data_IF_318880337895
#
_entry.id   IF_318880337895
#
_cell.length_a   1.000
_cell.length_b   1.000
_cell.length_c   1.000
_cell.angle_alpha   90.00
_cell.angle_beta   90.00
_cell.angle_gamma   90.00
#
_symmetry.space_group_name_H-M   'P 1'
#
loop_
_entity.id
_entity.type
_entity.pdbx_description
1 polymer ?
#
# COMPACT_ATOMS: atom_id res chain seq x y z
N UNK A 1 -1.56 -5.61 5.64
CA UNK A 1 -2.83 -6.22 4.86
C UNK A 1 -2.59 -5.68 3.05
N UNK A 2 -3.25 -6.87 2.19
CA UNK A 2 -3.23 -6.23 0.99
C UNK A 2 -4.32 -6.86 0.26
N UNK A 3 -4.60 -5.26 -0.32
CA UNK A 3 -6.05 -5.14 -1.08
C UNK A 3 -6.01 -5.49 -2.17
N UNK A 4 -6.73 -6.81 -2.39
CA UNK A 4 -6.89 -7.35 -3.60
C UNK A 4 -8.29 -6.70 -4.55
N UNK A 5 -7.81 -5.81 -5.68
CA UNK A 5 -8.98 -5.08 -6.39
C UNK A 5 -9.82 -5.85 -7.73
N UNK A 6 -10.91 -6.07 -7.75
CA UNK A 6 -11.37 -6.46 -9.02
C UNK A 6 -12.91 -5.38 -9.39
N UNK A 7 -13.33 -5.05 -10.80
CA UNK A 7 -14.45 -4.27 -10.90
C UNK A 7 -13.85 -3.11 -10.60
N UNK A 8 -14.90 -2.69 -9.86
CA UNK A 8 -14.97 -1.07 -9.44
C UNK A 8 -14.32 -0.88 -8.07
N UNK A 9 -13.59 -0.03 -8.09
CA UNK A 9 -13.18 0.41 -6.48
C UNK A 9 -13.05 2.28 -6.37
N UNK A 10 -14.31 2.20 -6.29
CA UNK A 10 -14.62 3.86 -6.29
C UNK A 10 -15.29 4.68 -4.61
N UNK A 11 -14.82 5.80 -5.06
CA UNK A 11 -15.04 6.30 -3.30
C UNK A 11 -14.52 6.03 -2.22
N UNK A 12 -15.31 5.28 -1.06
CA UNK A 12 -15.08 4.78 -0.14
C UNK A 12 -14.25 3.47 -0.19
N UNK A 13 -14.35 2.31 -1.06
CA UNK A 13 -13.74 1.76 -1.43
C UNK A 13 -12.64 1.72 -1.62
N UNK A 14 -12.01 3.03 -2.79
CA UNK A 14 -10.83 3.65 -3.12
C UNK A 14 -10.20 4.15 -1.42
N UNK A 15 -10.51 4.65 -0.46
CA UNK A 15 -10.48 4.78 0.90
C UNK A 15 -9.78 3.35 1.71
N UNK A 16 -10.85 2.58 1.31
CA UNK A 16 -10.33 1.23 1.95
C UNK A 16 -9.08 0.78 0.99
N UNK A 17 -9.28 0.72 0.06
CA UNK A 17 -7.84 -0.19 -0.69
C UNK A 17 -6.35 1.18 0.04
N UNK A 18 -6.74 1.94 0.09
CA UNK A 18 -5.45 2.52 0.16
C UNK A 18 -5.01 2.67 1.81
N UNK A 19 -5.69 2.69 2.43
CA UNK A 19 -5.77 2.42 3.90
C UNK A 19 -4.91 0.83 3.61
N UNK A 20 -4.80 -0.18 3.31
CA UNK A 20 -4.16 -1.21 3.08
C UNK A 20 -2.91 -0.82 2.84
N UNK A 21 -1.40 -1.94 3.05
CA UNK A 21 -0.63 -1.61 3.10
C UNK A 21 -0.03 -1.94 1.32
N UNK A 22 -0.19 -2.81 1.05
CA UNK A 22 0.09 -3.47 -0.85
C UNK A 22 -1.26 -3.68 -1.13
N UNK A 23 -1.25 -3.20 -2.76
CA UNK A 23 -2.63 -3.50 -3.36
C UNK A 23 -2.27 -4.02 -4.58
N UNK A 24 -2.97 -5.32 -4.95
CA UNK A 24 -2.82 -5.52 -6.30
C UNK A 24 -4.02 -5.32 -6.94
N UNK A 25 -4.31 -5.46 -8.11
CA UNK A 25 -5.56 -5.02 -9.24
C UNK A 25 -5.89 -6.39 -10.40
N UNK A 26 -7.08 -6.68 -10.93
CA UNK A 26 -7.05 -7.00 -12.19
C UNK A 26 -6.83 -6.34 -13.21
N UNK A 27 -6.83 -6.75 -14.05
CA UNK A 27 -6.43 -5.49 -15.56
C UNK A 27 -7.73 -4.84 -16.01
N UNK A 28 -9.02 -5.47 -15.68
CA UNK A 28 -10.20 -4.87 -15.46
C UNK A 28 -10.75 -3.79 -14.79
N UNK A 29 -9.92 -3.80 -13.28
CA UNK A 29 -10.07 -3.13 -12.34
C UNK A 29 -10.20 -1.55 -12.90
N UNK A 30 -11.39 -1.14 -11.95
CA UNK A 30 -11.27 0.10 -12.25
C UNK A 30 -11.20 1.11 -10.98
N UNK A 31 -10.41 2.15 -10.59
CA UNK A 31 -10.52 2.76 -9.50
C UNK A 31 -10.97 4.30 -9.99
N UNK A 32 -11.65 5.32 -9.37
CA UNK A 32 -12.13 6.48 -9.39
C UNK A 32 -12.57 6.87 -8.06
N UNK A 33 -12.26 8.48 -8.04
CA UNK A 33 -12.61 9.38 -6.95
C UNK A 33 -14.11 9.90 -7.33
N UNK A 34 -14.98 9.61 -6.59
CA UNK A 34 -16.39 10.36 -7.38
C UNK A 34 -17.09 10.75 -6.17
N UNK A 35 -16.58 11.45 -5.23
CA UNK A 35 -17.12 12.18 -3.87
C UNK A 35 -17.21 13.85 -4.85
N UNK A 36 -16.61 14.67 -5.70
CA UNK A 36 -16.71 15.68 -5.94
C UNK A 36 -17.75 15.56 -7.09
N UNK A 37 -18.40 14.65 -8.00
CA UNK A 37 -19.29 14.27 -8.85
C UNK A 37 -20.86 13.98 -7.66
N UNK A 38 -20.71 13.94 -6.54
CA UNK A 38 -22.03 13.99 -5.71
C UNK A 38 -22.00 15.18 -4.68
N UNK A 39 -20.44 16.32 -4.42
CA UNK A 39 -20.96 17.20 -3.35
C UNK A 39 -20.58 16.40 -2.43
N UNK A 40 -19.66 15.73 -2.26
CA UNK A 40 -19.63 15.07 -0.75
C UNK A 40 -17.77 15.77 -0.66
N UNK A 41 -16.82 15.45 0.78
CA UNK A 41 -15.82 15.82 1.17
C UNK A 41 -15.51 14.36 1.35
N UNK A 42 -14.38 13.49 0.96
CA UNK A 42 -13.91 12.69 1.50
C UNK A 42 -13.30 12.52 3.11
N UNK A 43 -13.43 12.01 3.67
CA UNK A 43 -13.47 11.32 5.38
C UNK A 43 -12.64 10.39 5.63
N UNK A 44 -12.52 9.35 4.80
CA UNK A 44 -11.56 8.15 5.14
C UNK A 44 -10.05 8.24 5.00
N UNK A 45 -9.61 9.38 4.36
CA UNK A 45 -7.99 9.65 4.34
C UNK A 45 -8.03 9.32 2.85
N UNK A 46 -8.68 9.77 2.15
CA UNK A 46 -8.43 10.20 0.80
C UNK A 46 -7.53 11.28 0.19
N UNK A 47 -7.58 12.24 0.72
CA UNK A 47 -6.55 13.35 0.59
C UNK A 47 -5.71 13.15 0.91
N UNK A 48 -5.27 12.29 2.20
CA UNK A 48 -3.77 12.06 2.67
C UNK A 48 -3.33 11.16 1.85
N UNK A 49 -3.94 10.00 1.96
CA UNK A 49 -3.26 8.63 1.15
C UNK A 49 -3.08 8.38 -0.76
N UNK A 50 -3.90 9.32 -0.81
CA UNK A 50 -3.95 8.85 -2.66
C UNK A 50 -2.78 10.13 -3.00
N UNK A 51 -2.38 10.90 -2.51
CA UNK A 51 -1.38 12.09 -2.99
C UNK A 51 0.10 11.08 -2.34
N UNK A 52 -0.28 10.38 -1.31
CA UNK A 52 1.22 9.74 -0.53
C UNK A 52 1.35 8.55 -1.82
N UNK A 53 0.46 8.03 -2.14
CA UNK A 53 0.67 7.32 -2.86
C UNK A 53 1.31 7.65 -4.78
N UNK A 54 0.63 8.31 -5.34
CA UNK A 54 0.21 8.59 -6.79
C UNK A 54 1.27 9.74 -6.81
N UNK A 55 1.30 10.98 -5.67
CA UNK A 55 2.23 11.91 -5.54
C UNK A 55 1.07 13.11 -6.28
N UNK A 56 1.23 14.20 -5.53
CA UNK A 56 -0.07 15.45 -5.64
C UNK A 56 -0.66 15.82 -6.92
N UNK A 57 0.05 15.97 -7.90
CA UNK A 57 -0.54 15.93 -9.33
C UNK A 57 -0.78 15.10 -9.87
N UNK A 58 -0.97 13.72 -9.91
CA UNK A 58 -1.80 12.99 -9.94
C UNK A 58 -3.44 12.50 -9.47
N UNK A 59 -2.62 12.38 -7.89
CA UNK A 59 -4.26 12.80 -7.02
C UNK A 59 -5.12 13.41 -7.52
N UNK A 60 -4.67 15.16 -7.46
CA UNK A 60 -5.64 16.02 -8.04
C UNK A 60 -6.62 15.51 -9.38
N UNK A 61 -5.85 14.95 -10.35
CA UNK A 61 -6.15 14.82 -11.53
C UNK A 61 -7.14 14.04 -11.46
N UNK A 62 -6.97 13.18 -10.24
CA UNK A 62 -8.00 11.78 -10.24
C UNK A 62 -9.17 12.61 -9.16
N UNK A 63 -9.07 13.38 -8.41
CA UNK A 63 -9.74 13.84 -6.97
C UNK A 63 -10.92 14.52 -7.86
N UNK A 64 -10.06 15.89 -9.13
CA UNK A 64 -10.85 16.58 -9.04
C UNK A 64 -11.48 17.07 -10.33
N UNK A 65 -10.84 15.62 -11.43
CA UNK A 65 -12.13 15.70 -12.32
C UNK A 65 -13.07 14.15 -12.41
N UNK A 66 -13.05 13.26 -11.41
CA UNK A 66 -13.10 12.10 -11.41
C UNK A 66 -13.13 11.29 -12.30
N UNK A 67 -11.96 11.04 -12.95
CA UNK A 67 -11.47 10.06 -13.98
C UNK A 67 -11.56 8.57 -13.40
N UNK A 68 -12.07 7.72 -14.24
CA UNK A 68 -11.35 6.29 -13.93
C UNK A 68 -9.86 5.94 -14.21
N UNK A 69 -9.12 5.76 -13.28
CA UNK A 69 -7.82 5.03 -13.72
C UNK A 69 -7.89 3.41 -13.73
N UNK A 70 -7.97 2.84 -15.02
CA UNK A 70 -7.99 1.23 -15.21
C UNK A 70 -6.39 0.86 -14.65
N UNK A 71 -7.13 -0.64 -14.39
CA UNK A 71 -5.65 -1.60 -13.46
C UNK A 71 -4.23 -1.48 -14.31
N UNK A 72 -4.42 -1.22 -15.24
CA UNK A 72 -2.86 -1.12 -16.02
C UNK A 72 -2.14 0.26 -15.41
N UNK A 73 -3.24 1.21 -15.81
CA UNK A 73 -2.61 2.81 -15.75
C UNK A 73 -2.57 2.83 -14.04
N UNK A 74 -3.16 2.21 -13.34
CA UNK A 74 -3.02 1.96 -11.46
C UNK A 74 -1.05 1.61 -10.99
N UNK A 75 -0.57 0.51 -11.96
CA UNK A 75 0.48 0.49 -11.75
C UNK A 75 1.83 1.61 -12.11
N UNK A 76 1.52 2.17 -13.66
CA UNK A 76 1.99 3.27 -14.02
C UNK A 76 2.30 4.56 -13.32
N UNK A 77 1.00 4.69 -12.16
CA UNK A 77 0.86 6.01 -11.65
C UNK A 77 1.08 5.52 -10.21
N UNK A 78 2.24 4.38 -9.62
CA UNK A 78 2.16 3.73 -8.28
C UNK A 78 0.66 3.68 -7.66
N UNK A 79 -0.10 3.63 -8.02
CA UNK A 79 -2.04 3.81 -7.29
C UNK A 79 -1.75 1.97 -7.06
N UNK A 80 -1.20 0.74 -7.36
CA UNK A 80 -1.20 -0.18 -7.47
C UNK A 80 0.36 -1.04 -7.29
N UNK A 81 0.81 -1.97 -6.45
CA UNK A 81 1.85 -2.91 -6.64
C UNK A 81 2.24 -3.39 -7.91
N UNK A 82 0.83 -4.26 -7.74
CA UNK A 82 0.83 -5.45 -9.09
C UNK A 82 -0.66 -5.17 -9.70
N UNK A 83 -0.67 -5.77 -11.17
CA UNK A 83 -2.47 -5.67 -12.20
C UNK A 83 -1.72 -7.30 -12.46
N UNK A 84 -2.62 -7.84 -12.68
CA UNK A 84 -2.33 -8.92 -13.22
C UNK A 84 -4.03 -9.38 -13.75
N UNK A 85 -4.08 -10.05 -14.97
CA UNK A 85 -5.53 -11.28 -15.51
C UNK A 85 -6.19 -11.36 -14.24
N UNK A 86 -7.53 -10.95 -14.57
CA UNK A 86 -8.45 -11.00 -13.40
C UNK A 86 -8.40 -12.66 -13.23
N UNK A 87 -8.66 -13.53 -13.99
CA UNK A 87 -8.34 -14.92 -13.22
C UNK A 87 -7.22 -15.60 -12.65
N UNK A 88 -5.99 -14.98 -12.76
CA UNK A 88 -4.68 -15.31 -11.58
C UNK A 88 -5.32 -14.09 -10.19
N UNK A 89 -5.92 -13.46 -10.13
CA UNK A 89 -5.87 -12.45 -9.39
C UNK A 89 -5.87 -13.03 -7.76
N UNK A 90 -6.37 -13.87 -7.84
CA UNK A 90 -6.85 -14.86 -6.34
C UNK A 90 -5.53 -15.96 -6.49
N UNK A 91 -4.92 -16.44 -7.01
CA UNK A 91 -3.51 -17.04 -6.78
C UNK A 91 -2.33 -16.34 -6.56
N UNK A 92 -2.42 -15.27 -7.18
CA UNK A 92 -1.23 -14.34 -7.40
C UNK A 92 -1.03 -13.70 -5.70
N UNK A 93 -2.88 -13.17 -5.57
CA UNK A 93 -2.65 -12.54 -4.59
C UNK A 93 -2.38 -13.51 -3.22
N UNK A 94 -2.66 -14.73 -2.96
CA UNK A 94 -2.31 -15.94 -2.00
C UNK A 94 -0.77 -16.20 -1.84
N UNK A 95 0.10 -16.23 -2.99
CA UNK A 95 1.54 -16.33 -3.31
C UNK A 95 1.92 -15.67 -2.66
N UNK A 96 1.76 -13.80 -3.18
CA UNK A 96 2.18 -12.75 -2.69
C UNK A 96 1.58 -12.65 -1.11
N UNK A 97 0.97 -13.25 -0.61
CA UNK A 97 0.75 -13.05 1.16
C UNK A 97 1.32 -13.93 1.60
N UNK A 98 1.76 -14.92 1.26
CA UNK A 98 2.39 -16.35 1.87
C UNK A 98 4.20 -15.80 1.82
N UNK A 99 4.55 -15.04 0.31
CA UNK A 99 5.72 -14.48 0.55
C UNK A 99 5.63 -13.84 1.50
N UNK A 100 5.09 -13.06 2.37
CA UNK A 100 5.13 -11.33 2.71
C UNK A 100 5.19 -12.57 4.23
N UNK A 101 4.74 -13.59 4.89
CA UNK A 101 4.20 -14.53 5.57
C UNK A 101 5.32 -15.09 5.73
N UNK A 102 6.36 -15.49 5.20
CA UNK A 102 7.75 -15.68 5.66
C UNK A 102 8.50 -14.93 5.79
N UNK A 103 8.73 -13.77 5.93
CA UNK A 103 9.46 -12.81 6.50
C UNK A 103 8.85 -12.85 8.08
N UNK A 104 9.90 -12.10 8.61
CA UNK A 104 10.02 -12.02 10.46
C UNK A 104 7.98 -11.02 10.80
N UNK A 105 7.35 -11.74 11.17
CA UNK A 105 6.67 -11.02 11.70
C UNK A 105 6.91 -10.19 12.69
N UNK A 106 8.06 -10.03 13.45
CA UNK A 106 8.37 -8.89 14.49
C UNK A 106 8.31 -7.68 13.49
N UNK A 107 9.73 -8.14 12.33
CA UNK A 107 10.32 -6.95 11.40
C UNK A 107 9.10 -6.45 10.49
N UNK A 108 8.11 -6.83 10.18
CA UNK A 108 6.99 -6.28 9.26
C UNK A 108 6.21 -5.34 10.37
N UNK A 109 6.22 -6.09 11.55
CA UNK A 109 5.19 -4.82 12.02
C UNK A 109 6.30 -3.24 12.14
N UNK A 110 7.14 -3.66 12.88
CA UNK A 110 8.25 -2.72 13.26
C UNK A 110 8.62 -1.39 12.24
N UNK A 111 8.32 -2.58 10.95
CA UNK A 111 8.78 -1.67 9.87
C UNK A 111 7.09 -0.92 10.01
N UNK A 112 6.03 -1.31 9.79
CA UNK A 112 4.90 -0.75 9.12
C UNK A 112 4.71 0.44 10.51
N UNK A 113 5.38 0.42 11.84
CA UNK A 113 5.32 1.48 12.61
C UNK A 113 6.15 2.61 12.51
N UNK A 114 7.39 2.03 12.24
CA UNK A 114 8.21 3.16 12.52
C UNK A 114 8.24 4.16 10.67
N UNK A 115 7.66 4.00 9.53
CA UNK A 115 7.22 4.14 8.16
C UNK A 115 6.37 5.32 8.43
N UNK A 116 5.47 4.83 9.29
CA UNK A 116 4.26 5.80 10.24
C UNK A 116 4.90 7.05 11.11
N UNK A 117 5.80 6.45 12.29
CA UNK A 117 6.05 7.48 12.67
C UNK A 117 7.00 8.42 12.16
N UNK A 118 7.83 7.84 11.39
CA UNK A 118 9.20 8.69 10.58
C UNK A 118 8.56 9.78 9.69
N UNK A 119 7.42 9.59 9.13
CA UNK A 119 6.42 10.01 8.17
C UNK A 119 6.02 11.53 8.50
N UNK A 120 6.21 11.65 10.23
CA UNK A 120 5.92 13.03 10.70
C UNK A 120 7.46 13.67 11.23
N UNK A 121 8.50 13.25 11.25
CA UNK A 121 9.95 13.47 11.28
C UNK A 121 10.55 14.25 10.66
N UNK A 122 11.28 14.55 10.46
CA UNK A 122 12.38 15.72 9.87
C UNK A 122 13.46 14.47 9.52
N UNK A 123 13.92 13.80 8.31
CA UNK A 123 14.69 13.27 7.97
C UNK A 123 16.09 13.22 9.10
N UNK A 124 16.48 13.85 9.39
CA UNK A 124 17.49 14.20 10.75
C UNK A 124 16.79 13.33 11.73
N UNK A 125 16.05 13.58 12.77
CA UNK A 125 15.22 13.22 13.67
C UNK A 125 14.93 12.08 13.51
N UNK A 126 14.28 12.00 12.16
CA UNK A 126 13.81 9.90 12.23
C UNK A 126 15.18 8.90 12.04
N UNK A 127 16.30 10.04 11.61
CA UNK A 127 17.79 8.87 11.53
C UNK A 127 18.18 8.42 12.82
N UNK A 128 18.27 9.64 13.63
CA UNK A 128 18.69 9.56 14.98
C UNK A 128 17.34 8.83 15.85
N UNK A 129 16.45 8.77 15.84
CA UNK A 129 15.28 8.12 16.45
C UNK A 129 15.34 6.86 16.40
N UNK A 130 15.64 6.20 14.42
CA UNK A 130 16.33 5.01 14.43
C UNK A 130 17.21 4.25 14.63
N UNK A 131 18.67 5.28 15.20
CA UNK A 131 19.69 4.44 15.97
C UNK A 131 19.34 4.21 17.24
N UNK A 132 18.75 5.40 18.21
CA UNK A 132 18.69 5.39 19.58
C UNK A 132 17.50 4.77 20.16
N UNK A 133 16.14 4.53 19.70
CA UNK A 133 15.11 3.95 19.78
C UNK A 133 14.48 3.37 18.96
N UNK A 134 15.07 2.76 18.00
CA UNK A 134 14.82 1.97 17.44
C UNK A 134 14.49 0.49 18.04
N UNK A 135 13.77 -0.45 17.43
CA UNK A 135 13.20 -1.60 18.54
C UNK A 135 14.56 -3.36 18.11
N UNK A 136 15.42 -2.29 17.91
CA UNK A 136 16.67 -3.63 17.50
C UNK A 136 16.35 -4.81 16.38
N UNK A 137 16.97 -5.53 16.56
CA UNK A 137 16.85 -6.85 15.99
C UNK A 137 15.59 -7.81 16.34
N UNK A 138 15.03 -8.33 15.09
CA UNK A 138 13.92 -9.37 15.66
C UNK A 138 13.92 -10.55 16.71
N UNK A 139 13.50 -11.45 17.78
CA UNK A 139 13.92 -12.44 18.19
C UNK A 139 13.94 -13.85 17.67
N UNK A 140 13.51 -13.66 16.45
CA UNK A 140 13.68 -15.35 15.62
C UNK A 140 15.22 -14.51 14.54
N UNK A 141 15.78 -13.79 14.42
CA UNK A 141 16.80 -13.82 13.73
C UNK A 141 18.09 -14.83 13.61
N UNK A 142 18.19 -15.13 14.50
CA UNK A 142 19.30 -16.38 15.04
C UNK A 142 19.01 -17.36 14.25
N UNK A 143 18.13 -17.60 14.18
CA UNK A 143 17.12 -19.15 13.51
C UNK A 143 16.90 -18.75 11.92
N UNK A 144 16.55 -17.46 11.82
CA UNK A 144 16.33 -17.10 9.94
C UNK A 144 17.64 -17.10 9.42
N UNK A 145 18.41 -16.72 10.15
CA UNK A 145 20.39 -16.60 9.74
C UNK A 145 20.46 -18.11 9.59
N UNK A 146 20.40 -19.16 10.49
CA UNK A 146 20.46 -20.40 10.13
C UNK A 146 19.73 -21.31 9.19
N UNK A 147 18.22 -21.13 9.09
CA UNK A 147 18.15 -21.96 7.82
C UNK A 147 18.21 -21.11 6.74
N UNK A 148 18.62 -19.83 6.38
CA UNK A 148 19.08 -18.96 5.34
C UNK A 148 20.48 -19.63 4.62
N UNK A 149 21.25 -19.82 5.62
CA UNK A 149 22.49 -20.51 5.04
C UNK A 149 22.31 -22.25 4.75
N UNK A 150 21.31 -22.98 5.14
CA UNK A 150 20.60 -24.06 4.74
C UNK A 150 20.41 -24.36 3.33
N UNK A 151 20.01 -23.39 2.96
CA UNK A 151 19.38 -23.17 1.61
C UNK A 151 20.49 -23.41 -0.12
#
# INVERSE_FOLDING_TARGET
VIASVRGHCYTGALELALACDLLICADDARFCDTHGKWGMVPTWGMTNRLPERVGPLVARDIMYSGRVVEGVEAIQIGLANRCVPEAELEATTNDWAETVATNSWHTLREEKKQMRLLAEMTREDGLKWAREKGPGVAPDMIERIQEGFKR
#
